data_IF_570619959451
#
_entry.id   IF_570619959451
#
_cell.length_a   1.000
_cell.length_b   1.000
_cell.length_c   1.000
_cell.angle_alpha   90.00
_cell.angle_beta   90.00
_cell.angle_gamma   90.00
#
_symmetry.space_group_name_H-M   'P 1'
#
loop_
_entity.id
_entity.type
_entity.pdbx_description
1 polymer ?
#
# COMPACT_ATOMS: atom_id res chain seq x y z
N UNK A 1 10.67 -0.58 -27.53
CA UNK A 1 10.26 -1.45 -28.80
C UNK A 1 9.11 -2.63 -27.65
N UNK A 2 8.24 -3.21 -28.15
CA UNK A 2 7.58 -3.90 -27.55
C UNK A 2 6.82 -5.24 -28.00
N UNK A 3 6.04 -5.72 -28.10
CA UNK A 3 5.31 -7.02 -28.55
C UNK A 3 3.51 -6.76 -28.92
N UNK A 4 3.42 -7.19 -30.13
CA UNK A 4 2.29 -6.97 -30.63
C UNK A 4 1.11 -8.20 -30.30
N UNK A 5 -0.12 -8.11 -30.25
CA UNK A 5 -0.91 -9.23 -30.03
C UNK A 5 -0.39 -10.36 -30.16
N UNK A 6 -0.13 -10.62 -31.46
CA UNK A 6 0.71 -12.06 -32.05
C UNK A 6 1.39 -12.71 -31.77
N UNK A 7 2.52 -11.49 -30.46
CA UNK A 7 3.80 -12.44 -30.23
C UNK A 7 5.18 -11.34 -31.02
N UNK A 8 4.60 -10.95 -31.86
CA UNK A 8 5.87 -10.01 -32.53
C UNK A 8 6.52 -8.69 -32.52
N UNK A 9 7.67 -8.85 -31.89
CA UNK A 9 8.63 -7.45 -32.06
C UNK A 9 8.19 -6.68 -32.92
N UNK A 10 7.86 -5.26 -32.16
CA UNK A 10 7.25 -4.13 -32.69
C UNK A 10 7.87 -2.63 -32.15
N UNK A 11 8.02 -1.64 -33.19
CA UNK A 11 7.78 0.13 -32.50
C UNK A 11 6.23 0.01 -32.04
N UNK A 12 6.48 0.06 -30.21
CA UNK A 12 5.33 0.61 -29.40
C UNK A 12 5.60 2.48 -29.38
N UNK A 13 4.51 3.13 -29.53
CA UNK A 13 4.14 4.16 -28.97
C UNK A 13 2.76 4.66 -28.31
N UNK A 14 3.11 5.19 -26.94
CA UNK A 14 2.43 5.61 -26.32
C UNK A 14 1.72 6.68 -26.12
N UNK A 15 0.49 7.05 -25.42
CA UNK A 15 -0.11 8.71 -25.26
C UNK A 15 0.36 9.10 -24.18
N UNK A 16 1.22 8.15 -23.15
CA UNK A 16 1.26 8.56 -21.69
C UNK A 16 0.15 8.43 -20.96
N UNK A 17 0.18 8.19 -19.64
CA UNK A 17 -0.90 7.85 -18.67
C UNK A 17 -0.29 8.91 -17.31
N UNK A 18 -1.61 10.28 -17.28
CA UNK A 18 -1.69 10.66 -16.48
C UNK A 18 -1.97 10.34 -15.15
N UNK A 19 -2.03 9.32 -14.53
CA UNK A 19 -2.69 8.52 -13.77
C UNK A 19 -1.75 8.08 -12.86
N UNK A 20 -0.64 8.68 -13.13
CA UNK A 20 0.80 8.01 -12.16
C UNK A 20 0.70 8.67 -10.61
N UNK A 21 1.06 7.81 -9.68
CA UNK A 21 1.07 8.15 -8.05
C UNK A 21 2.02 7.27 -7.65
N UNK A 22 2.66 7.83 -6.61
CA UNK A 22 3.59 7.21 -5.82
C UNK A 22 3.48 6.55 -4.54
N UNK A 23 4.32 5.20 -4.68
CA UNK A 23 3.63 4.36 -3.40
C UNK A 23 5.00 4.51 -2.10
N UNK A 24 4.84 4.64 -1.43
CA UNK A 24 5.94 4.67 -0.08
C UNK A 24 5.71 3.54 0.71
N UNK A 25 6.53 2.91 0.46
CA UNK A 25 6.49 1.13 0.71
C UNK A 25 8.21 0.99 1.89
N UNK A 26 8.63 1.85 2.43
CA UNK A 26 10.10 2.08 2.94
C UNK A 26 11.09 1.71 2.36
N UNK A 27 12.15 1.69 2.40
CA UNK A 27 13.47 1.26 1.75
C UNK A 27 14.69 0.70 2.75
N UNK A 28 16.01 1.17 2.47
CA UNK A 28 17.15 0.89 3.54
C UNK A 28 17.14 1.95 4.31
N UNK A 29 16.67 2.89 4.22
CA UNK A 29 16.33 4.42 5.00
C UNK A 29 15.37 4.34 6.35
N UNK A 30 14.66 3.37 6.58
CA UNK A 30 13.62 2.80 7.10
C UNK A 30 12.21 2.62 6.62
N UNK A 31 11.34 2.71 7.35
CA UNK A 31 9.58 3.12 6.68
C UNK A 31 9.63 4.36 6.38
N UNK A 32 8.88 4.51 5.84
CA UNK A 32 8.28 5.88 5.21
C UNK A 32 7.04 6.36 5.66
N UNK A 33 6.33 6.04 6.81
CA UNK A 33 4.83 6.14 6.38
C UNK A 33 4.38 7.20 7.56
N UNK A 34 5.37 7.69 8.30
CA UNK A 34 4.96 8.60 9.18
C UNK A 34 4.58 10.46 8.28
N UNK A 35 3.97 11.33 9.02
CA UNK A 35 4.12 12.48 8.88
C UNK A 35 4.87 12.91 8.02
N UNK A 36 6.24 13.22 9.01
CA UNK A 36 7.71 13.83 8.25
C UNK A 36 7.77 13.29 7.04
N UNK A 37 7.41 11.86 6.40
CA UNK A 37 7.83 11.62 5.08
C UNK A 37 7.01 11.37 4.19
N UNK A 38 5.76 11.74 4.56
CA UNK A 38 4.39 12.02 3.71
C UNK A 38 4.55 13.37 3.51
N UNK A 39 5.18 14.43 4.17
CA UNK A 39 5.32 15.79 3.87
C UNK A 39 6.63 15.86 2.93
N UNK A 40 7.74 15.61 3.34
CA UNK A 40 8.89 14.97 2.46
C UNK A 40 8.61 14.97 1.02
N UNK A 41 7.60 13.53 0.57
CA UNK A 41 6.87 13.37 -0.54
C UNK A 41 6.25 14.36 -1.07
N UNK A 42 5.52 14.74 -0.44
CA UNK A 42 4.41 16.20 -1.09
C UNK A 42 5.13 16.93 -1.54
N UNK A 43 6.22 17.88 -0.56
CA UNK A 43 7.26 18.97 -0.75
C UNK A 43 7.46 18.39 -2.72
N UNK A 44 8.85 17.21 -2.58
CA UNK A 44 9.31 16.87 -4.13
C UNK A 44 8.51 16.29 -4.86
N UNK A 45 6.78 16.08 -4.92
CA UNK A 45 5.72 16.18 -5.97
C UNK A 45 5.52 17.37 -6.73
N UNK A 46 5.12 18.45 -5.94
CA UNK A 46 5.31 19.84 -5.90
C UNK A 46 6.62 20.59 -6.56
N UNK A 47 7.63 20.24 -5.72
CA UNK A 47 8.64 20.98 -6.88
C UNK A 47 8.99 20.23 -8.43
N UNK A 48 8.19 19.06 -8.38
CA UNK A 48 8.04 18.68 -9.89
C UNK A 48 6.83 19.02 -10.99
N UNK A 49 6.06 19.49 -10.18
CA UNK A 49 4.48 20.06 -10.30
C UNK A 49 3.74 18.58 -10.96
N UNK A 50 4.13 17.57 -10.41
CA UNK A 50 3.26 16.53 -10.23
C UNK A 50 2.08 16.68 -8.78
N UNK A 51 0.87 16.02 -9.09
CA UNK A 51 -0.59 15.68 -8.10
C UNK A 51 -0.07 15.39 -6.85
N UNK A 52 -0.12 16.08 -6.01
CA UNK A 52 0.11 15.05 -4.77
C UNK A 52 -0.55 14.09 -4.26
N UNK A 53 -0.26 12.69 -4.94
CA UNK A 53 -1.32 11.69 -5.08
C UNK A 53 -0.34 10.78 -4.01
N UNK A 54 -0.66 10.12 -2.83
CA UNK A 54 0.73 9.17 -2.33
C UNK A 54 -0.56 7.81 -2.14
N UNK A 55 0.10 7.07 -2.01
CA UNK A 55 -0.26 5.19 -2.11
C UNK A 55 0.37 4.63 -0.65
N UNK A 56 0.06 4.62 0.62
CA UNK A 56 1.14 4.24 1.80
C UNK A 56 0.70 2.35 1.45
N UNK A 57 2.15 1.47 1.10
CA UNK A 57 2.16 0.50 1.31
C UNK A 57 2.30 0.30 2.89
N UNK A 58 1.36 -0.71 3.53
CA UNK A 58 1.74 -0.81 5.07
C UNK A 58 2.30 -2.31 5.08
N UNK A 59 3.31 -3.01 4.14
CA UNK A 59 4.19 -4.12 4.57
C UNK A 59 5.62 -3.35 3.80
N UNK A 60 5.99 -4.91 3.32
CA UNK A 60 7.69 -4.48 2.86
C UNK A 60 8.30 -3.91 4.01
N UNK A 61 8.89 -3.00 3.22
CA UNK A 61 9.65 -2.10 4.20
C UNK A 61 9.20 -1.19 5.27
N UNK A 62 7.81 -0.98 5.40
CA UNK A 62 7.24 0.11 6.08
C UNK A 62 6.80 -1.12 7.48
N UNK A 63 6.42 -2.30 7.42
CA UNK A 63 6.24 -3.38 8.23
C UNK A 63 7.56 -4.27 8.71
N UNK A 64 8.83 -3.86 8.48
CA UNK A 64 10.48 -3.84 8.65
C UNK A 64 9.49 -5.38 8.66
N UNK A 65 8.96 -5.84 7.17
CA UNK A 65 9.05 -7.64 6.44
C UNK A 65 8.83 -8.06 7.84
N UNK A 66 7.82 -7.77 8.75
CA UNK A 66 6.90 -8.76 9.74
C UNK A 66 5.62 -7.92 9.85
N UNK A 67 4.43 -9.00 9.55
CA UNK A 67 3.15 -8.73 8.77
C UNK A 67 2.14 -8.09 10.24
N UNK A 68 2.57 -8.43 11.06
CA UNK A 68 2.28 -8.10 12.89
C UNK A 68 1.96 -6.11 12.86
N UNK A 69 2.97 -6.02 11.83
CA UNK A 69 3.06 -4.66 11.86
C UNK A 69 2.01 -3.71 11.12
N UNK A 70 1.76 -4.60 10.00
CA UNK A 70 0.82 -3.94 8.98
C UNK A 70 0.09 -3.17 9.62
N UNK A 71 -1.37 -3.40 10.51
CA UNK A 71 -2.00 -3.13 11.30
C UNK A 71 -1.89 -2.06 12.26
N UNK A 72 -0.22 -1.23 12.61
CA UNK A 72 0.23 -0.45 13.20
C UNK A 72 0.54 0.71 12.10
N UNK A 73 1.06 -0.15 10.99
CA UNK A 73 1.30 1.15 10.14
C UNK A 73 0.02 1.79 9.83
N UNK A 74 -1.13 1.30 9.31
CA UNK A 74 -2.00 1.44 8.52
C UNK A 74 -3.11 2.46 9.87
N UNK A 75 -2.86 1.93 11.29
CA UNK A 75 -3.25 3.05 12.35
C UNK A 75 -2.12 4.63 12.06
N UNK A 76 -1.27 4.22 11.79
CA UNK A 76 -0.49 5.71 11.99
C UNK A 76 -0.82 6.66 10.36
N UNK A 77 -1.16 6.26 9.70
CA UNK A 77 -2.12 6.18 8.67
C UNK A 77 -3.34 6.91 9.10
N UNK A 78 -4.51 6.32 9.47
CA UNK A 78 -5.58 6.48 10.01
C UNK A 78 -5.30 7.79 10.85
N UNK A 79 -4.27 8.32 11.89
CA UNK A 79 -4.68 8.94 12.75
C UNK A 79 -4.15 10.43 11.14
N UNK A 80 -3.45 10.13 10.69
CA UNK A 80 -2.85 11.26 9.78
C UNK A 80 -4.51 11.52 8.69
N UNK A 81 -4.55 11.01 8.35
CA UNK A 81 -6.12 10.96 7.75
C UNK A 81 -7.21 11.95 8.25
N UNK A 82 -7.47 11.64 9.81
CA UNK A 82 -8.07 11.96 10.92
C UNK A 82 -7.86 13.59 10.95
N UNK A 83 -6.89 14.13 11.24
CA UNK A 83 -6.38 15.05 10.81
C UNK A 83 -6.49 15.90 9.64
N UNK A 84 -6.41 15.37 9.03
CA UNK A 84 -6.89 16.25 7.55
C UNK A 84 -6.44 15.78 6.27
N UNK A 85 -5.23 15.05 6.31
CA UNK A 85 -3.95 14.81 4.83
C UNK A 85 -4.89 14.38 4.27
N UNK A 86 -4.77 15.36 3.35
CA UNK A 86 -5.56 14.90 1.56
C UNK A 86 -4.93 14.35 0.91
N UNK A 87 -3.20 14.27 0.67
CA UNK A 87 -2.79 13.60 -0.35
C UNK A 87 -2.33 12.19 -0.35
N UNK A 88 -2.70 11.56 0.88
CA UNK A 88 -2.99 10.25 1.02
C UNK A 88 -4.20 9.76 0.12
N UNK A 89 -4.07 8.79 -1.05
CA UNK A 89 -5.25 8.37 -1.96
C UNK A 89 -5.63 7.06 -1.68
N UNK A 90 -4.65 6.81 -0.90
CA UNK A 90 -5.00 5.10 -0.96
C UNK A 90 -3.79 4.66 0.40
N UNK A 91 -3.87 3.43 0.24
CA UNK A 91 -2.81 2.36 1.24
C UNK A 91 -3.16 0.96 0.49
N UNK A 92 -2.21 0.12 0.51
CA UNK A 92 -1.94 -1.13 0.24
C UNK A 92 -1.51 -2.04 1.14
N UNK A 93 -2.23 -3.17 1.48
CA UNK A 93 -2.14 -4.04 2.74
C UNK A 93 -2.24 -5.84 2.10
N UNK A 94 -1.19 -6.34 2.36
CA UNK A 94 -0.73 -8.06 2.14
C UNK A 94 -2.05 -8.82 2.85
N UNK A 95 -3.53 -9.16 2.87
CA UNK A 95 -3.91 -9.82 3.91
C UNK A 95 -4.19 -11.19 2.65
N UNK A 96 -4.37 -12.10 3.94
CA UNK A 96 -5.27 -13.50 3.42
C UNK A 96 -5.85 -13.80 4.43
N UNK A 97 -6.86 -15.15 3.92
CA UNK A 97 -7.66 -15.75 4.93
C UNK A 97 -6.75 -16.04 6.37
N UNK A 98 -5.92 -16.87 6.03
CA UNK A 98 -5.05 -16.98 7.22
C UNK A 98 -3.65 -16.37 7.47
N UNK A 99 -3.05 -15.76 8.37
CA UNK A 99 -1.66 -14.99 8.54
C UNK A 99 -0.52 -16.13 8.16
N UNK A 100 0.51 -15.20 8.49
CA UNK A 100 1.94 -15.51 7.69
C UNK A 100 1.63 -16.13 6.62
N UNK A 101 3.05 -17.08 6.25
CA UNK A 101 3.15 -17.25 5.01
C UNK A 101 3.84 -19.51 5.17
N UNK A 102 3.81 -19.59 4.22
CA UNK A 102 4.15 -21.16 3.95
C UNK A 102 5.80 -20.98 3.01
N UNK A 103 5.90 -22.37 2.72
CA UNK A 103 6.92 -22.61 1.40
C UNK A 103 5.97 -23.50 0.87
N UNK A 104 5.97 -24.21 -0.32
CA UNK A 104 5.85 -24.86 -1.35
C UNK A 104 6.66 -26.28 -0.62
N UNK A 105 5.95 -27.59 0.14
CA UNK A 105 5.88 -28.07 0.54
C UNK A 105 6.97 -29.35 -0.47
N UNK A 106 7.73 -30.37 -0.06
CA UNK A 106 8.43 -31.11 -1.33
C UNK A 106 7.36 -31.90 -2.06
N UNK A 107 6.15 -32.35 -1.04
CA UNK A 107 5.07 -33.24 -1.65
C UNK A 107 4.49 -32.54 -2.93
N UNK A 108 4.62 -30.96 -2.68
CA UNK A 108 3.85 -30.50 -3.97
C UNK A 108 2.55 -29.64 -3.65
N UNK A 109 1.54 -29.03 -4.43
CA UNK A 109 0.86 -28.08 -4.48
C UNK A 109 -0.15 -28.67 -3.43
N UNK A 110 -0.44 -30.05 -3.65
CA UNK A 110 -1.59 -30.58 -2.84
C UNK A 110 -1.41 -30.49 -0.91
N UNK A 111 -0.28 -30.40 -0.50
CA UNK A 111 0.08 -30.24 0.67
C UNK A 111 -0.24 -29.19 1.13
N UNK A 112 -0.64 -27.55 0.62
CA UNK A 112 -0.38 -26.81 0.80
C UNK A 112 -1.72 -26.04 1.96
N UNK A 113 -1.43 -25.37 2.87
CA UNK A 113 -2.57 -25.14 3.84
C UNK A 113 -3.22 -24.06 3.10
N UNK A 114 -4.67 -24.25 2.77
CA UNK A 114 -5.71 -23.76 2.21
C UNK A 114 -5.28 -21.58 3.27
N UNK A 115 -5.43 -20.84 2.23
CA UNK A 115 -5.36 -19.49 2.53
C UNK A 115 -4.38 -18.79 3.32
N UNK A 116 -3.17 -19.24 3.10
CA UNK A 116 -2.47 -18.97 3.43
C UNK A 116 -0.60 -18.32 2.36
N UNK A 117 -0.45 -17.75 2.69
CA UNK A 117 0.13 -16.80 1.68
C UNK A 117 1.41 -18.09 1.28
N UNK A 118 2.24 -17.90 -0.38
CA UNK A 118 3.13 -18.79 -0.67
C UNK A 118 4.15 -17.65 -0.74
N UNK A 119 4.31 -16.58 -0.51
CA UNK A 119 5.38 -15.57 -0.48
C UNK A 119 5.70 -14.77 0.34
N UNK A 120 5.32 -13.26 0.61
CA UNK A 120 5.62 -12.93 1.77
C UNK A 120 4.11 -12.65 2.86
N UNK A 121 4.46 -12.80 4.52
CA UNK A 121 3.48 -12.77 5.28
C UNK A 121 2.46 -11.78 4.85
N UNK A 122 1.38 -12.71 5.06
CA UNK A 122 -0.29 -11.66 5.33
C UNK A 122 -0.55 -11.36 6.86
N UNK A 123 -1.74 -10.68 6.69
CA UNK A 123 -2.23 -10.49 7.98
C UNK A 123 -3.61 -11.23 7.95
N UNK A 124 -4.18 -11.66 9.18
CA UNK A 124 -5.43 -12.57 7.92
C UNK A 124 -6.34 -12.10 8.62
N UNK A 125 -7.83 -12.74 8.12
CA UNK A 125 -9.09 -12.13 8.16
C UNK A 125 -9.54 -11.22 8.76
N UNK A 126 -9.50 -11.31 10.10
CA UNK A 126 -9.72 -10.70 11.24
C UNK A 126 -9.15 -9.23 11.59
N UNK A 127 -7.60 -9.46 11.11
CA UNK A 127 -6.84 -8.61 11.13
C UNK A 127 -7.48 -7.19 9.70
N UNK A 128 -8.03 -7.93 9.39
CA UNK A 128 -7.79 -7.23 7.59
C UNK A 128 -9.38 -6.51 7.98
N UNK A 129 -10.31 -6.91 8.32
CA UNK A 129 -11.76 -6.38 9.21
C UNK A 129 -11.51 -5.30 9.84
N UNK A 130 -10.49 -5.58 11.14
CA UNK A 130 -10.05 -4.45 12.07
C UNK A 130 -9.45 -2.72 11.66
N UNK A 131 -8.26 -3.53 10.40
CA UNK A 131 -7.85 -2.51 9.85
C UNK A 131 -8.93 -1.68 8.89
N UNK A 132 -9.69 -2.57 7.94
CA UNK A 132 -10.80 -1.58 6.86
C UNK A 132 -11.29 -0.58 7.62
N UNK A 133 -11.91 -1.08 9.05
CA UNK A 133 -13.37 -0.55 9.69
C UNK A 133 -12.52 0.74 10.21
N UNK A 134 -11.48 0.78 10.71
CA UNK A 134 -10.52 2.05 11.56
C UNK A 134 -10.12 2.96 10.45
N UNK A 135 -9.63 2.25 8.99
CA UNK A 135 -9.46 3.18 7.66
C UNK A 135 -10.84 4.15 7.33
N UNK A 136 -11.95 3.21 7.25
CA UNK A 136 -13.04 3.86 6.93
C UNK A 136 -13.75 4.56 8.03
N UNK A 137 -13.52 4.53 8.92
CA UNK A 137 -13.51 5.48 10.06
C UNK A 137 -12.50 6.81 9.92
N UNK A 138 -11.55 6.80 9.62
CA UNK A 138 -10.79 7.80 9.31
C UNK A 138 -10.96 8.67 8.14
N UNK A 139 -11.56 8.03 7.12
CA UNK A 139 -12.08 8.70 6.04
C UNK A 139 -13.19 9.27 6.08
N UNK A 140 -13.91 8.80 7.09
CA UNK A 140 -15.65 9.61 7.44
C UNK A 140 -14.35 11.25 8.47
N UNK A 141 -13.87 10.77 9.25
CA UNK A 141 -13.72 12.05 10.05
C UNK A 141 -12.88 13.10 9.31
N UNK A 142 -11.84 12.14 8.41
CA UNK A 142 -11.07 13.84 7.22
C UNK A 142 -12.42 14.37 6.66
N UNK A 143 -12.94 13.92 5.93
CA UNK A 143 -14.54 14.36 5.34
C UNK A 143 -15.14 15.74 6.31
N UNK A 144 -15.34 15.73 7.27
CA UNK A 144 -15.51 16.48 8.22
C UNK A 144 -14.55 17.41 8.41
N UNK A 145 -13.42 17.10 8.99
CA UNK A 145 -12.67 18.37 9.18
C UNK A 145 -12.29 18.98 7.66
N UNK A 146 -12.23 18.74 6.58
CA UNK A 146 -11.89 19.25 5.60
C UNK A 146 -13.04 20.19 5.30
N UNK A 147 -14.51 19.87 5.22
CA UNK A 147 -15.32 20.08 5.01
C UNK A 147 -15.81 21.65 6.20
N UNK A 148 -15.48 21.54 6.89
CA UNK A 148 -15.03 22.61 7.93
C UNK A 148 -14.07 23.59 7.77
N UNK A 149 -13.38 23.55 7.07
CA UNK A 149 -12.16 24.38 6.86
C UNK A 149 -12.27 25.55 5.56
#
# INVERSE_FOLDING_TARGET
MGVTKQGLAAITRTKGNEHGFVILRGGTKGPNYDKESVQAAKKVLTDKGQKQAIMIDCSHGNSLKNHKNQPKVAKVVGDQLREGEASIVGVMIESNINEGNQKVPNEGPAALKTGVSITDACINWEDTVTVLEDLAEAVRVRREVIASK
#
